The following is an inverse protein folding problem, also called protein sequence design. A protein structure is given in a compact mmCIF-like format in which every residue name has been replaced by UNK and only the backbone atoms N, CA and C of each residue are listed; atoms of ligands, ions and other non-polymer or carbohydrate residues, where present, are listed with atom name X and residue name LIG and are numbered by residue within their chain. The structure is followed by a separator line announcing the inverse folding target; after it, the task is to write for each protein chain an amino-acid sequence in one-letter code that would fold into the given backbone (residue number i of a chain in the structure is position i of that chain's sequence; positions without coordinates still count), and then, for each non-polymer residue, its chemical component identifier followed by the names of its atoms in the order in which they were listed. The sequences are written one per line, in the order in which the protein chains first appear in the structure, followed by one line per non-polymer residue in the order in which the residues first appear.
data_IF_301796160527
#
_entry.id   IF_301796160527
#
_cell.length_a   1.000
_cell.length_b   1.000
_cell.length_c   1.000
_cell.angle_alpha   90.00
_cell.angle_beta   90.00
_cell.angle_gamma   90.00
#
_symmetry.space_group_name_H-M   'P 1'
#
loop_
_entity.id
_entity.type
_entity.pdbx_description
1 polymer ?
#
# COMPACT_ATOMS: atom_id res chain seq x y z
N UNK A 1 -60.83 -13.91 -20.79
CA UNK A 1 -60.10 -15.18 -19.95
C UNK A 1 -58.24 -14.77 -20.51
N UNK A 2 -57.69 -13.94 -19.51
CA UNK A 2 -56.41 -12.81 -19.98
C UNK A 2 -55.11 -13.56 -19.67
N UNK A 3 -54.65 -13.46 -20.66
CA UNK A 3 -53.39 -14.66 -21.22
C UNK A 3 -52.50 -13.72 -20.14
N UNK A 4 -51.51 -14.31 -18.92
CA UNK A 4 -50.97 -13.08 -17.86
C UNK A 4 -49.08 -13.96 -19.08
N UNK A 5 -48.94 -12.25 -19.03
CA UNK A 5 -47.31 -11.91 -19.19
C UNK A 5 -46.57 -12.80 -18.86
N UNK A 6 -45.38 -12.90 -19.32
CA UNK A 6 -44.40 -13.87 -19.17
C UNK A 6 -43.40 -12.78 -19.64
N UNK A 7 -42.77 -11.61 -18.87
CA UNK A 7 -41.78 -11.09 -19.00
C UNK A 7 -40.51 -11.55 -18.78
N UNK A 8 -40.04 -12.26 -19.26
CA UNK A 8 -38.24 -13.02 -18.59
C UNK A 8 -37.55 -11.72 -18.27
N UNK A 9 -37.50 -11.73 -16.80
CA UNK A 9 -36.44 -10.57 -16.58
C UNK A 9 -35.08 -11.02 -17.21
N UNK A 10 -34.09 -11.01 -17.80
CA UNK A 10 -33.13 -11.43 -17.97
C UNK A 10 -32.32 -10.59 -17.13
N UNK A 11 -32.00 -11.15 -15.95
CA UNK A 11 -30.92 -10.66 -14.63
C UNK A 11 -29.86 -10.85 -15.63
N UNK A 12 -29.04 -10.17 -16.00
CA UNK A 12 -27.96 -9.72 -16.73
C UNK A 12 -27.14 -9.45 -15.67
N UNK A 13 -26.41 -10.66 -14.60
CA UNK A 13 -25.01 -10.28 -14.00
C UNK A 13 -24.18 -9.91 -14.66
N UNK A 14 -23.81 -8.13 -14.70
CA UNK A 14 -22.79 -7.63 -14.67
C UNK A 14 -22.43 -7.29 -13.46
N UNK A 15 -21.48 -8.45 -13.73
CA UNK A 15 -20.20 -9.21 -12.93
C UNK A 15 -19.58 -8.03 -12.95
N UNK A 16 -20.00 -7.10 -12.03
CA UNK A 16 -18.87 -5.56 -11.64
C UNK A 16 -17.35 -6.51 -11.55
N UNK A 17 -16.45 -6.51 -12.02
CA UNK A 17 -15.34 -6.85 -12.34
C UNK A 17 -14.98 -5.67 -10.77
N UNK A 18 -14.64 -6.20 -9.76
CA UNK A 18 -14.09 -6.12 -8.15
C UNK A 18 -12.79 -6.60 -9.08
N UNK A 19 -11.78 -5.50 -8.67
CA UNK A 19 -10.66 -5.67 -8.76
C UNK A 19 -10.28 -5.67 -7.35
N UNK A 20 -10.09 -7.08 -7.16
CA UNK A 20 -10.08 -7.70 -5.48
C UNK A 20 -8.34 -7.11 -5.24
N UNK A 21 -7.75 -6.15 -5.37
CA UNK A 21 -6.40 -5.97 -4.48
C UNK A 21 -5.89 -7.70 -4.33
N UNK A 22 -4.92 -7.98 -4.47
CA UNK A 22 -4.62 -9.34 -3.57
C UNK A 22 -4.34 -8.82 -1.90
N UNK A 23 -4.81 -9.43 -0.58
CA UNK A 23 -4.41 -9.68 0.61
C UNK A 23 -3.83 -10.16 1.07
N UNK A 24 -2.98 -10.36 2.23
CA UNK A 24 -2.45 -11.24 2.82
C UNK A 24 -2.50 -10.79 4.55
N UNK A 25 -2.35 -12.03 4.98
CA UNK A 25 -2.29 -11.79 6.55
C UNK A 25 -0.44 -11.11 6.54
N UNK A 26 -0.52 -11.04 8.50
CA UNK A 26 0.98 -9.96 8.53
C UNK A 26 2.41 -11.37 8.55
N UNK A 27 1.51 -12.72 8.77
CA UNK A 27 2.59 -14.04 8.87
C UNK A 27 3.24 -13.85 7.47
N UNK A 28 2.28 -14.31 6.15
CA UNK A 28 2.24 -14.03 5.07
C UNK A 28 3.25 -13.25 4.34
N UNK A 29 3.12 -11.91 4.93
CA UNK A 29 3.86 -10.76 4.26
C UNK A 29 5.25 -10.99 4.86
N UNK A 30 5.13 -11.21 6.40
CA UNK A 30 6.91 -11.35 6.65
C UNK A 30 7.36 -12.47 6.10
N UNK A 31 7.12 -13.74 5.61
CA UNK A 31 7.58 -15.03 5.03
C UNK A 31 7.80 -14.55 3.66
N UNK A 32 7.07 -13.47 2.83
CA UNK A 32 7.64 -13.14 1.36
C UNK A 32 9.02 -12.04 1.99
N UNK A 33 8.66 -10.73 2.65
CA UNK A 33 9.55 -9.65 2.80
C UNK A 33 10.79 -9.86 3.42
N UNK A 34 11.24 -11.11 4.29
CA UNK A 34 12.12 -11.08 5.35
C UNK A 34 13.08 -11.84 4.26
N UNK A 35 12.83 -13.05 3.40
CA UNK A 35 13.94 -13.97 2.54
C UNK A 35 14.03 -12.71 0.92
N UNK A 36 13.14 -11.41 0.92
CA UNK A 36 13.33 -10.67 0.06
C UNK A 36 12.34 -11.03 -1.33
N UNK A 37 11.48 -11.35 -0.52
CA UNK A 37 10.82 -11.64 -2.22
C UNK A 37 9.05 -10.97 -1.96
N UNK A 38 8.89 -9.48 -1.73
CA UNK A 38 7.70 -8.89 -0.95
C UNK A 38 6.83 -9.07 -2.38
N UNK A 39 5.84 -9.18 -1.69
CA UNK A 39 4.17 -9.37 -2.91
C UNK A 39 4.56 -8.51 -3.69
N UNK A 40 4.16 -8.44 -5.16
CA UNK A 40 3.80 -7.40 -5.91
C UNK A 40 2.94 -6.79 -5.85
N UNK A 41 3.44 -5.34 -6.12
CA UNK A 41 2.64 -4.10 -6.49
C UNK A 41 2.14 -3.73 -7.36
N UNK A 42 1.29 -2.95 -7.27
CA UNK A 42 1.00 -1.62 -8.21
C UNK A 42 1.73 -0.62 -8.30
N UNK A 43 1.42 0.36 -9.26
CA UNK A 43 2.29 1.43 -9.41
C UNK A 43 1.87 2.32 -8.18
N UNK A 44 2.91 3.23 -7.61
CA UNK A 44 2.62 3.33 -6.45
C UNK A 44 2.46 5.20 -6.57
N UNK A 45 1.45 5.38 -5.82
CA UNK A 45 0.50 6.39 -5.59
C UNK A 45 1.23 7.69 -4.85
N UNK A 46 1.21 9.00 -5.20
CA UNK A 46 1.32 9.82 -3.79
C UNK A 46 0.32 10.45 -3.01
N UNK A 47 0.59 9.68 -1.57
CA UNK A 47 -0.98 9.78 -1.00
C UNK A 47 -0.41 11.72 0.10
N UNK A 48 0.54 11.11 -0.14
CA UNK A 48 0.83 13.05 1.36
C UNK A 48 2.51 13.27 0.67
N UNK A 49 2.63 14.72 0.40
CA UNK A 49 3.97 15.57 0.27
C UNK A 49 3.88 16.71 0.72
N UNK A 50 4.69 16.48 1.68
CA UNK A 50 4.44 17.84 1.97
C UNK A 50 6.58 18.68 2.99
N UNK A 51 6.61 19.76 3.28
CA UNK A 51 8.12 20.70 3.52
C UNK A 51 8.08 19.95 4.97
N UNK A 52 8.94 19.57 5.10
CA UNK A 52 9.56 19.35 6.42
C UNK A 52 11.10 18.91 6.25
N UNK A 53 11.70 19.72 7.48
CA UNK A 53 13.19 19.42 6.94
C UNK A 53 13.69 18.24 7.64
N UNK A 54 14.81 17.64 7.36
CA UNK A 54 15.20 16.33 7.74
C UNK A 54 15.26 15.92 9.66
N UNK A 55 16.08 16.48 9.67
CA UNK A 55 15.74 16.92 11.50
C UNK A 55 14.37 16.50 12.15
N UNK A 56 13.54 16.72 11.54
CA UNK A 56 11.97 16.62 12.05
C UNK A 56 11.48 15.07 11.19
N UNK A 57 11.78 15.09 10.25
CA UNK A 57 11.48 13.82 9.03
C UNK A 57 12.17 12.94 9.51
N UNK A 58 12.98 12.15 9.82
CA UNK A 58 13.74 11.17 10.02
C UNK A 58 13.14 10.36 11.37
N UNK A 59 12.90 11.40 12.46
CA UNK A 59 12.56 10.86 13.42
C UNK A 59 11.01 10.29 13.71
N UNK A 60 10.31 11.33 12.74
CA UNK A 60 8.69 10.93 12.72
C UNK A 60 8.82 9.40 11.74
N UNK A 61 9.88 9.03 11.24
CA UNK A 61 9.99 7.82 9.97
C UNK A 61 10.95 6.80 10.61
N UNK A 62 11.43 6.66 11.54
CA UNK A 62 12.03 6.00 12.95
C UNK A 62 10.90 5.54 13.55
N UNK A 63 10.00 6.31 13.77
CA UNK A 63 9.20 6.16 14.84
C UNK A 63 7.38 4.93 14.70
N UNK A 64 7.80 5.42 13.07
CA UNK A 64 6.97 4.59 12.13
C UNK A 64 7.75 3.02 11.84
N UNK A 65 9.14 2.72 11.33
CA UNK A 65 9.66 1.64 11.25
C UNK A 65 9.74 0.80 12.41
N UNK A 66 9.67 1.31 13.51
CA UNK A 66 10.16 0.86 14.73
C UNK A 66 8.25 0.61 15.49
N UNK A 67 7.62 1.24 14.74
CA UNK A 67 6.09 0.39 15.72
C UNK A 67 5.82 -0.49 14.70
N UNK A 68 5.95 -0.86 13.29
CA UNK A 68 5.33 -1.38 12.07
C UNK A 68 6.65 -3.24 12.13
N UNK A 69 5.61 -4.07 12.40
CA UNK A 69 6.42 -5.29 12.31
C UNK A 69 6.70 -5.84 11.02
N UNK A 70 6.53 -5.64 9.88
CA UNK A 70 7.15 -5.92 8.80
C UNK A 70 7.83 -4.45 7.96
N UNK A 71 8.59 -3.95 8.11
CA UNK A 71 9.19 -2.72 7.74
C UNK A 71 11.12 -2.81 7.44
N UNK A 72 11.54 -2.42 6.02
CA UNK A 72 12.93 -2.15 5.97
C UNK A 72 12.98 -1.09 5.39
N UNK A 73 14.79 -0.64 6.15
CA UNK A 73 15.19 0.83 5.76
C UNK A 73 15.74 0.55 4.34
N UNK A 74 15.18 1.29 3.37
CA UNK A 74 15.75 1.05 1.74
C UNK A 74 16.51 2.03 1.84
N UNK A 75 17.25 3.51 2.34
CA UNK A 75 17.74 4.00 2.35
C UNK A 75 18.21 4.73 3.83
N UNK A 76 19.13 5.00 4.18
CA UNK A 76 19.76 6.06 5.04
C UNK A 76 21.07 6.39 4.90
N UNK A 77 21.00 7.87 4.48
CA UNK A 77 22.12 8.71 4.29
C UNK A 77 22.18 10.27 4.73
N UNK A 78 22.91 11.02 4.58
CA UNK A 78 23.02 12.35 5.56
C UNK A 78 21.81 13.13 5.46
N UNK A 79 21.23 13.37 3.94
CA UNK A 79 19.77 13.89 4.10
C UNK A 79 18.99 13.29 3.23
N UNK A 80 18.79 11.82 2.81
CA UNK A 80 17.76 10.75 2.54
C UNK A 80 17.44 10.18 3.54
N UNK A 81 16.31 9.92 3.73
CA UNK A 81 16.06 8.68 4.81
C UNK A 81 14.65 7.88 3.99
N UNK A 82 14.75 6.55 3.46
CA UNK A 82 13.62 5.85 3.22
C UNK A 82 13.76 4.69 4.30
N UNK A 83 12.01 4.66 4.11
CA UNK A 83 11.57 3.12 5.02
C UNK A 83 10.26 2.92 4.02
N UNK A 84 10.40 1.78 3.83
CA UNK A 84 9.53 0.80 3.33
C UNK A 84 8.42 -0.11 4.56
N UNK A 85 7.24 -0.06 4.26
CA UNK A 85 6.22 -1.13 5.54
C UNK A 85 5.53 -1.45 4.26
N UNK A 86 4.97 -2.72 4.65
CA UNK A 86 4.17 -3.76 4.56
C UNK A 86 3.13 -4.35 5.39
N UNK A 87 1.86 -3.85 4.66
CA UNK A 87 0.35 -3.92 5.55
C UNK A 87 -0.39 -4.91 4.53
N UNK A 88 -1.76 -4.87 5.08
CA UNK A 88 -1.95 -6.63 4.71
C UNK A 88 -2.89 -6.53 2.77
N UNK A 89 -3.30 -5.02 2.48
CA UNK A 89 -3.54 -4.72 1.22
C UNK A 89 -2.50 -4.14 0.26
N UNK A 90 -1.36 -3.68 0.78
CA UNK A 90 -0.12 -3.30 -0.05
C UNK A 90 0.78 -2.62 1.14
N UNK A 91 2.12 -1.41 0.26
CA UNK A 91 2.66 -1.18 1.03
C UNK A 91 2.55 0.40 1.12
N UNK A 92 3.34 0.91 1.66
CA UNK A 92 3.30 2.46 2.43
C UNK A 92 5.41 3.08 2.06
N UNK A 93 5.39 3.72 1.54
CA UNK A 93 7.15 3.77 1.54
C UNK A 93 7.00 5.66 1.95
N UNK A 94 8.02 5.43 3.10
CA UNK A 94 7.91 7.01 4.01
C UNK A 94 9.49 7.37 3.35
N UNK A 95 9.60 8.88 2.49
CA UNK A 95 10.52 9.30 2.05
C UNK A 95 10.87 10.79 2.29
N UNK A 96 11.71 10.97 3.63
CA UNK A 96 12.51 12.20 4.02
C UNK A 96 13.31 12.17 2.83
N UNK A 97 13.52 13.29 2.11
CA UNK A 97 14.58 14.08 1.34
C UNK A 97 14.27 15.35 0.85
N UNK A 98 14.79 15.48 0.60
CA UNK A 98 15.43 17.52 -0.54
C UNK A 98 14.26 18.60 0.47
N UNK A 99 14.26 17.84 1.99
CA UNK A 99 13.30 19.07 2.84
C UNK A 99 12.10 18.71 2.66
N UNK A 100 11.77 17.55 1.93
CA UNK A 100 9.78 17.10 2.11
C UNK A 100 9.95 15.68 2.68
N UNK A 101 8.69 15.63 3.12
CA UNK A 101 8.40 14.47 3.48
C UNK A 101 7.66 14.20 2.47
N UNK A 102 7.36 12.53 2.09
CA UNK A 102 6.50 12.09 0.90
C UNK A 102 5.98 10.57 1.74
N UNK A 103 5.15 10.61 1.39
CA UNK A 103 4.53 9.46 1.27
C UNK A 103 3.55 8.41 0.07
N UNK A 104 3.93 7.22 -0.29
CA UNK A 104 4.07 6.49 -1.28
C UNK A 104 3.21 5.46 -0.98
N UNK A 105 1.86 5.14 -1.62
CA UNK A 105 1.53 4.00 -1.19
C UNK A 105 1.02 3.29 -2.53
N UNK A 106 1.19 2.22 -2.39
CA UNK A 106 0.86 0.62 -3.31
C UNK A 106 0.39 -0.09 -2.59
N UNK A 107 -0.82 -0.25 -3.42
CA UNK A 107 -2.11 -1.43 -3.32
C UNK A 107 -0.74 -3.29 -4.27
N UNK A 108 -1.04 -4.25 -3.73
CA UNK A 108 -0.79 -5.45 -4.40
C UNK A 108 -1.55 -5.64 -5.48
N UNK A 109 -0.86 -5.86 -6.40
CA UNK A 109 -0.96 -7.32 -7.78
C UNK A 109 -2.17 -7.95 -7.48
#
# INVERSE_FOLDING_TARGET
MVRKSIIAIILSCAVFSSYAGTTYTQEEIRELVEPGNPPKEKPADVISSKQSPFSKCKPAAEKVYNKERVAKVIEDSEDTYIIKVWAFDGSVTFKCANGYRVLLGAAYE
#
